data_IF_367876014321
#
_entry.id   IF_367876014321
#
_cell.length_a   1.000
_cell.length_b   1.000
_cell.length_c   1.000
_cell.angle_alpha   90.00
_cell.angle_beta   90.00
_cell.angle_gamma   90.00
#
_symmetry.space_group_name_H-M   'P 1'
#
loop_
_entity.id
_entity.type
_entity.pdbx_description
1 polymer ?
#
# COMPACT_ATOMS: atom_id res chain seq x y z
N UNK A 1 -13.20 -25.19 -8.02
CA UNK A 1 -11.95 -24.72 -8.36
C UNK A 1 -11.10 -25.33 -7.73
N UNK A 2 -9.65 -25.78 -8.72
CA UNK A 2 -8.63 -26.21 -8.31
C UNK A 2 -7.61 -25.74 -7.10
N UNK A 3 -7.22 -25.78 -6.81
CA UNK A 3 -6.13 -24.93 -5.68
C UNK A 3 -5.42 -24.52 -6.36
N UNK A 4 -4.82 -24.55 -7.74
CA UNK A 4 -4.08 -23.72 -8.30
C UNK A 4 -4.37 -22.95 -9.52
N UNK A 5 -5.87 -23.13 -9.95
CA UNK A 5 -6.92 -22.21 -10.59
C UNK A 5 -6.96 -21.21 -9.76
N UNK A 6 -7.41 -21.39 -8.59
CA UNK A 6 -7.55 -20.32 -7.36
C UNK A 6 -6.49 -19.33 -6.86
N UNK A 7 -5.16 -20.02 -6.67
CA UNK A 7 -3.82 -19.18 -6.51
C UNK A 7 -3.56 -18.34 -7.75
N UNK A 8 -4.28 -18.93 -8.68
CA UNK A 8 -4.10 -17.85 -10.25
C UNK A 8 -4.92 -16.66 -9.97
N UNK A 9 -5.83 -17.36 -10.09
CA UNK A 9 -6.95 -15.96 -10.04
C UNK A 9 -6.83 -15.20 -8.48
N UNK A 10 -6.15 -15.56 -7.96
CA UNK A 10 -5.48 -14.48 -6.74
C UNK A 10 -4.66 -13.79 -6.84
N UNK A 11 -3.27 -14.18 -7.54
CA UNK A 11 -2.70 -13.30 -8.52
C UNK A 11 -2.26 -12.78 -9.49
N UNK A 12 -4.12 -12.52 -10.39
CA UNK A 12 -3.94 -11.92 -11.29
C UNK A 12 -5.20 -10.52 -10.76
N UNK A 13 -6.00 -11.21 -9.53
CA UNK A 13 -6.94 -9.91 -8.80
C UNK A 13 -5.95 -8.68 -8.04
N UNK A 14 -4.96 -9.64 -6.95
CA UNK A 14 -4.33 -8.84 -6.28
C UNK A 14 -2.18 -9.19 -6.47
N UNK A 15 -1.91 -8.70 -7.14
CA UNK A 15 -0.79 -9.36 -7.33
C UNK A 15 0.16 -8.84 -6.39
N UNK A 16 0.22 -7.92 -5.53
CA UNK A 16 0.80 -7.69 -4.42
C UNK A 16 0.27 -8.45 -2.77
N UNK A 17 -0.47 -8.96 -3.40
CA UNK A 17 -1.37 -9.37 -1.79
C UNK A 17 -1.88 -8.13 -0.80
N UNK A 18 -2.04 -7.16 -1.08
CA UNK A 18 -2.39 -6.23 -0.87
C UNK A 18 -3.39 -5.90 -0.40
N UNK A 19 -4.96 -6.15 -1.39
CA UNK A 19 -6.18 -6.36 -0.61
C UNK A 19 -6.27 -8.41 0.36
N UNK A 20 -5.24 -9.10 0.30
CA UNK A 20 -5.13 -9.93 1.44
C UNK A 20 -4.68 -9.57 2.41
N UNK A 21 -3.67 -8.59 2.62
CA UNK A 21 -3.08 -7.92 3.91
C UNK A 21 -4.56 -7.24 5.01
N UNK A 22 -4.91 -6.07 3.89
CA UNK A 22 -6.32 -5.25 4.50
C UNK A 22 -7.52 -6.06 4.73
N UNK A 23 -7.42 -7.07 4.15
CA UNK A 23 -8.61 -7.66 4.87
C UNK A 23 -8.25 -8.58 5.82
N UNK A 24 -7.40 -9.12 6.29
CA UNK A 24 -6.52 -9.88 7.39
C UNK A 24 -6.85 -8.81 8.36
N UNK A 25 -6.36 -7.25 8.17
CA UNK A 25 -6.55 -6.17 8.63
C UNK A 25 -7.75 -5.81 9.70
N UNK A 26 -8.82 -6.29 8.56
CA UNK A 26 -10.19 -5.48 8.50
C UNK A 26 -10.76 -6.81 9.20
N UNK A 27 -10.22 -7.73 9.22
CA UNK A 27 -11.06 -8.73 10.31
C UNK A 27 -10.68 -9.17 11.74
N UNK A 28 -9.62 -8.26 11.91
CA UNK A 28 -8.80 -8.42 13.03
C UNK A 28 -9.58 -6.95 13.80
N UNK A 29 -9.34 -5.70 13.41
CA UNK A 29 -10.16 -4.72 14.14
C UNK A 29 -11.94 -5.11 13.77
N UNK A 30 -12.06 -5.48 13.07
CA UNK A 30 -13.84 -5.62 13.48
C UNK A 30 -13.93 -6.69 14.57
N UNK A 31 -13.30 -7.87 14.11
CA UNK A 31 -13.61 -8.93 15.64
C UNK A 31 -12.82 -7.54 16.80
N UNK A 32 -12.55 -7.44 17.31
CA UNK A 32 -12.07 -6.39 18.54
C UNK A 32 -13.43 -5.29 18.69
N UNK A 33 -13.47 -4.69 17.57
CA UNK A 33 -15.35 -3.41 17.64
C UNK A 33 -16.12 -4.73 17.94
N UNK A 34 -16.34 -5.54 17.89
CA UNK A 34 -17.49 -6.32 18.28
C UNK A 34 -17.18 -6.50 19.78
N UNK A 35 -16.35 -6.96 20.20
CA UNK A 35 -16.11 -7.14 21.32
C UNK A 35 -16.08 -5.89 22.54
N UNK A 36 -15.71 -4.64 21.74
CA UNK A 36 -15.78 -3.66 22.31
C UNK A 36 -17.36 -3.14 22.31
N UNK A 37 -18.00 -3.11 21.03
CA UNK A 37 -19.19 -2.74 21.11
C UNK A 37 -19.85 -3.54 22.27
N UNK A 38 -19.73 -4.84 22.48
CA UNK A 38 -20.52 -5.78 23.60
C UNK A 38 -19.96 -5.10 24.84
N UNK A 39 -19.10 -4.88 24.79
CA UNK A 39 -18.54 -4.33 26.49
C UNK A 39 -18.93 -3.43 27.29
N UNK A 40 -18.76 -2.19 25.75
CA UNK A 40 -18.95 -0.61 26.08
C UNK A 40 -20.80 -0.11 26.22
N UNK A 41 -21.23 -1.09 25.05
CA UNK A 41 -22.79 -0.33 24.75
C UNK A 41 -22.77 0.79 24.49
N UNK A 42 -21.71 1.61 23.32
CA UNK A 42 -22.04 3.08 23.12
C UNK A 42 -23.64 3.30 22.37
N UNK A 43 -23.67 4.36 22.88
CA UNK A 43 -24.88 5.21 22.64
C UNK A 43 -25.42 5.06 21.40
N UNK A 44 -24.48 4.83 20.28
CA UNK A 44 -25.11 5.50 19.05
C UNK A 44 -24.28 3.79 18.22
N UNK A 45 -25.03 2.94 17.59
CA UNK A 45 -24.35 2.09 16.91
C UNK A 45 -23.34 2.56 15.33
N UNK A 46 -24.41 3.06 15.02
CA UNK A 46 -24.46 4.24 13.82
C UNK A 46 -22.97 5.20 13.57
N UNK A 47 -22.93 5.86 15.05
CA UNK A 47 -21.63 6.23 14.89
C UNK A 47 -20.06 5.75 15.25
N UNK A 48 -21.01 4.31 16.29
CA UNK A 48 -19.66 3.55 16.80
C UNK A 48 -18.59 2.79 14.98
N UNK A 49 -20.04 2.68 14.24
CA UNK A 49 -19.24 1.86 13.04
C UNK A 49 -18.70 2.73 11.31
N UNK A 50 -19.40 4.15 11.73
CA UNK A 50 -18.93 5.04 10.53
C UNK A 50 -17.42 4.82 10.49
N UNK A 51 -16.68 5.29 11.42
CA UNK A 51 -14.79 5.05 11.43
C UNK A 51 -14.51 3.98 10.28
N UNK A 52 -15.41 2.72 10.72
CA UNK A 52 -14.83 1.22 10.25
C UNK A 52 -14.96 1.35 8.48
N UNK A 53 -15.94 2.06 7.70
CA UNK A 53 -15.63 2.45 6.63
C UNK A 53 -14.86 3.38 5.84
N UNK A 54 -13.92 3.91 6.23
CA UNK A 54 -12.90 4.45 6.20
C UNK A 54 -11.65 4.32 6.76
N UNK A 55 -11.32 3.27 7.07
CA UNK A 55 -10.56 2.60 7.54
C UNK A 55 -9.70 1.49 6.05
N UNK A 56 -10.62 1.42 5.40
CA UNK A 56 -10.06 1.10 4.01
C UNK A 56 -8.85 1.84 3.23
N UNK A 57 -9.21 2.99 3.67
CA UNK A 57 -8.21 4.06 2.75
C UNK A 57 -7.28 4.17 3.75
N UNK A 58 -6.77 3.54 4.92
CA UNK A 58 -5.38 3.38 5.37
C UNK A 58 -4.93 2.65 4.81
N UNK A 59 -4.74 1.53 3.97
CA UNK A 59 -4.08 0.42 3.14
C UNK A 59 -3.64 1.04 2.11
N UNK A 60 -4.26 2.45 1.28
CA UNK A 60 -3.87 2.87 0.12
C UNK A 60 -2.07 3.54 0.11
N UNK A 61 -2.20 3.08 -1.25
CA UNK A 61 -0.70 2.95 -1.39
C UNK A 61 0.16 4.39 -1.63
N UNK A 62 -0.75 5.66 -1.53
CA UNK A 62 -0.19 6.63 -1.74
C UNK A 62 0.33 7.51 -0.40
N UNK A 63 0.07 6.59 0.93
CA UNK A 63 0.44 6.97 1.74
C UNK A 63 1.62 6.33 2.58
N UNK A 64 2.61 6.81 2.23
CA UNK A 64 4.26 6.34 2.10
C UNK A 64 4.63 6.31 3.68
N UNK A 65 4.19 6.61 4.67
CA UNK A 65 4.77 6.87 5.89
C UNK A 65 3.48 6.00 6.92
N UNK A 66 3.71 5.35 8.06
CA UNK A 66 2.68 5.08 9.31
C UNK A 66 2.66 6.42 9.84
N UNK A 67 3.24 7.79 10.06
CA UNK A 67 2.82 9.06 10.79
C UNK A 67 2.00 9.82 9.56
N UNK A 68 1.75 9.61 7.92
CA UNK A 68 0.69 9.38 7.25
C UNK A 68 -0.86 8.84 7.42
N UNK A 69 -0.13 7.47 7.42
CA UNK A 69 -1.51 6.53 7.56
C UNK A 69 -2.02 6.58 9.07
N UNK A 70 -1.39 7.32 10.45
CA UNK A 70 -1.98 7.36 11.55
C UNK A 70 -2.72 9.10 11.88
N UNK A 71 -2.32 9.79 11.17
CA UNK A 71 -2.80 11.36 11.14
C UNK A 71 -3.86 11.49 10.23
N UNK A 72 -3.87 10.25 9.06
CA UNK A 72 -5.48 9.85 8.04
C UNK A 72 -6.62 9.72 9.04
N UNK A 73 -6.44 8.79 9.89
CA UNK A 73 -6.94 8.11 11.02
C UNK A 73 -7.80 9.34 12.00
N UNK A 74 -6.41 9.92 12.61
CA UNK A 74 -7.11 10.98 13.51
C UNK A 74 -7.78 11.97 12.72
N UNK A 75 -7.52 12.26 11.23
CA UNK A 75 -8.22 13.62 10.63
C UNK A 75 -9.92 12.74 10.43
N UNK A 76 -10.00 11.51 9.88
CA UNK A 76 -10.94 11.21 9.85
C UNK A 76 -11.70 10.92 10.42
N UNK A 77 -11.50 10.57 12.14
CA UNK A 77 -12.29 10.95 13.50
C UNK A 77 -12.79 12.64 14.02
N UNK A 78 -12.01 13.16 13.89
CA UNK A 78 -12.32 14.66 14.09
C UNK A 78 -13.12 15.07 12.76
N UNK A 79 -13.08 14.76 11.82
CA UNK A 79 -13.64 15.22 10.66
C UNK A 79 -15.34 14.02 10.89
N UNK A 80 -15.42 13.04 10.99
CA UNK A 80 -16.91 11.98 10.91
C UNK A 80 -17.35 13.06 12.23
N UNK A 81 -16.78 13.50 13.49
CA UNK A 81 -17.57 13.64 15.21
C UNK A 81 -17.78 15.36 14.79
N UNK A 82 -17.06 15.85 14.34
CA UNK A 82 -17.61 17.21 13.59
C UNK A 82 -18.70 17.09 12.95
N UNK A 83 -19.12 16.52 11.68
CA UNK A 83 -19.81 16.60 10.58
C UNK A 83 -20.82 16.26 11.30
N UNK A 84 -20.79 14.68 11.88
CA UNK A 84 -22.12 14.21 12.28
C UNK A 84 -23.09 14.70 13.37
N UNK A 85 -22.18 15.47 13.97
CA UNK A 85 -22.65 16.29 15.37
C UNK A 85 -23.23 17.86 15.04
N UNK A 86 -22.60 18.06 14.09
CA UNK A 86 -23.10 19.76 13.50
C UNK A 86 -24.23 19.25 12.23
N UNK A 87 -24.10 17.86 11.68
CA UNK A 87 -25.35 17.75 10.91
C UNK A 87 -26.75 17.12 11.61
N UNK A 88 -26.54 16.50 12.83
CA UNK A 88 -27.75 16.16 13.84
C UNK A 88 -28.11 17.57 14.50
N UNK A 89 -27.39 18.64 14.68
CA UNK A 89 -27.88 19.79 15.72
C UNK A 89 -28.72 20.81 14.70
N UNK A 90 -28.44 20.66 13.47
CA UNK A 90 -28.83 21.81 12.20
C UNK A 90 -30.07 20.82 11.77
N UNK A 91 -30.40 19.37 11.49
CA UNK A 91 -30.63 19.31 10.75
C UNK A 91 -32.31 19.83 10.72
N UNK A 92 -32.55 19.83 11.91
CA UNK A 92 -34.46 20.34 12.74
C UNK A 92 -34.92 21.59 11.38
N UNK A 93 -33.73 22.52 10.97
CA UNK A 93 -33.85 23.66 10.38
C UNK A 93 -33.49 23.47 9.02
N UNK A 94 -34.40 22.82 8.17
CA UNK A 94 -34.43 22.42 6.88
C UNK A 94 -33.54 23.30 5.46
N UNK A 95 -33.65 24.96 5.81
CA UNK A 95 -33.35 25.74 5.37
C UNK A 95 -32.19 26.28 5.26
N UNK A 96 -31.62 26.34 6.43
CA UNK A 96 -30.43 26.68 7.38
C UNK A 96 -29.30 25.16 6.79
N UNK A 97 -30.11 24.03 6.83
CA UNK A 97 -29.29 22.74 6.65
C UNK A 97 -28.94 22.80 5.40
N UNK A 98 -29.50 23.11 4.40
CA UNK A 98 -29.06 23.06 3.16
C UNK A 98 -27.85 24.06 2.63
N UNK A 99 -27.27 25.09 3.20
CA UNK A 99 -26.63 25.88 2.76
C UNK A 99 -25.65 25.80 3.84
N UNK A 100 -25.53 24.84 5.18
CA UNK A 100 -24.75 24.79 5.84
C UNK A 100 -24.19 23.27 5.42
N UNK A 101 -24.47 22.57 4.81
CA UNK A 101 -24.35 21.31 3.97
C UNK A 101 -23.44 21.36 3.04
N UNK A 102 -23.79 22.87 2.24
CA UNK A 102 -22.76 23.11 1.41
C UNK A 102 -21.12 23.78 1.74
N UNK A 103 -21.91 24.96 3.16
CA UNK A 103 -20.42 25.05 3.27
C UNK A 103 -19.75 24.28 4.25
N UNK A 104 -20.45 22.95 4.68
CA UNK A 104 -19.23 21.84 5.56
C UNK A 104 -18.50 21.32 4.15
N UNK A 105 -19.32 21.04 2.90
CA UNK A 105 -18.83 20.22 1.93
C UNK A 105 -17.73 21.44 1.09
N UNK A 106 -17.75 22.54 1.31
CA UNK A 106 -16.66 23.27 0.76
C UNK A 106 -15.57 23.32 1.67
N UNK A 107 -15.41 23.47 2.96
CA UNK A 107 -14.54 23.27 4.15
C UNK A 107 -13.77 22.26 3.74
N UNK A 108 -14.77 20.97 4.21
CA UNK A 108 -13.82 19.62 4.28
C UNK A 108 -13.49 19.15 2.33
N UNK A 109 -13.91 19.56 1.48
CA UNK A 109 -12.97 19.84 0.25
C UNK A 109 -11.82 20.22 0.30
N UNK A 110 -11.81 21.55 0.72
CA UNK A 110 -10.35 22.21 0.82
C UNK A 110 -9.89 21.78 1.90
N UNK A 111 -9.95 21.31 2.97
CA UNK A 111 -8.80 20.43 3.98
C UNK A 111 -8.26 19.53 3.35
N UNK A 112 -8.97 18.83 2.92
CA UNK A 112 -8.78 17.33 1.72
C UNK A 112 -7.92 18.05 0.80
N UNK A 113 -7.91 18.71 0.41
CA UNK A 113 -7.18 18.83 -1.02
C UNK A 113 -5.77 19.22 -0.46
N UNK A 114 -5.83 20.64 0.66
CA UNK A 114 -4.83 20.67 1.10
C UNK A 114 -3.55 19.84 1.81
N UNK A 115 -4.68 18.79 2.51
CA UNK A 115 -3.40 17.86 3.14
C UNK A 115 -3.44 16.30 2.72
N UNK A 116 -4.11 15.72 2.05
CA UNK A 116 -4.62 14.05 1.19
C UNK A 116 -5.04 14.76 -0.25
N UNK A 117 -4.07 15.48 -0.92
CA UNK A 117 -4.80 15.61 -2.62
C UNK A 117 -4.96 14.42 -3.00
N UNK A 118 -4.16 13.80 -2.93
CA UNK A 118 -4.57 11.74 -3.49
C UNK A 118 -5.61 11.32 -3.02
N UNK A 119 -6.74 11.89 -1.71
CA UNK A 119 -7.27 11.27 -1.40
C UNK A 119 -8.51 12.23 -1.34
N UNK A 120 -8.92 12.65 -2.72
CA UNK A 120 -10.32 13.61 -2.75
C UNK A 120 -11.84 13.29 -2.98
N UNK A 121 -11.32 11.56 -3.27
CA UNK A 121 -12.82 10.97 -2.54
C UNK A 121 -13.03 10.82 -1.41
N UNK A 122 -12.21 10.94 -0.24
CA UNK A 122 -12.31 11.16 0.75
C UNK A 122 -13.59 11.77 1.48
N UNK A 123 -13.22 13.13 0.58
CA UNK A 123 -14.47 14.28 0.99
C UNK A 123 -16.12 13.75 1.27
N UNK A 124 -16.17 13.29 -0.12
CA UNK A 124 -17.69 12.54 0.00
C UNK A 124 -18.06 11.53 0.69
N UNK A 125 -17.06 10.80 0.78
CA UNK A 125 -17.40 9.43 2.18
C UNK A 125 -17.28 10.12 3.84
N UNK A 126 -16.75 10.98 3.99
CA UNK A 126 -16.76 11.78 5.00
C UNK A 126 -17.97 12.57 5.37
N UNK A 127 -18.34 13.32 4.24
CA UNK A 127 -20.00 13.80 4.78
C UNK A 127 -21.11 12.26 4.42
N UNK A 128 -20.66 11.66 3.48
CA UNK A 128 -21.95 10.25 3.45
C UNK A 128 -22.23 9.57 4.44
N UNK A 129 -20.93 9.49 5.21
CA UNK A 129 -20.66 9.43 6.74
C UNK A 129 -21.08 9.92 7.77
N UNK A 130 -21.00 11.17 7.85
CA UNK A 130 -21.29 11.82 8.72
C UNK A 130 -23.28 12.10 8.46
N UNK A 131 -23.45 12.38 8.05
CA UNK A 131 -24.74 11.87 7.12
C UNK A 131 -25.81 10.58 7.95
N UNK A 132 -24.93 9.60 8.37
CA UNK A 132 -26.17 8.52 8.63
C UNK A 132 -26.77 9.07 10.15
N UNK A 133 -26.27 9.75 10.74
CA UNK A 133 -26.94 10.03 12.07
C UNK A 133 -28.33 11.25 11.75
N UNK A 134 -28.60 11.35 10.21
CA UNK A 134 -29.64 12.44 10.43
C UNK A 134 -31.18 12.04 10.81
N UNK A 135 -31.11 10.91 10.62
CA UNK A 135 -32.50 10.35 11.47
C UNK A 135 -32.74 9.97 13.04
N UNK A 136 -31.76 10.23 13.61
CA UNK A 136 -31.30 9.69 15.11
C UNK A 136 -32.67 10.37 15.74
N UNK A 137 -33.40 10.27 16.55
CA UNK A 137 -34.21 10.99 17.72
C UNK A 137 -33.93 10.91 18.99
N UNK A 138 -34.04 11.91 19.93
CA UNK A 138 -35.16 12.75 19.63
C UNK A 138 -33.78 13.19 18.71
N UNK A 139 -34.42 14.91 17.72
CA UNK A 139 -33.95 15.80 17.12
C UNK A 139 -33.12 16.64 18.21
N UNK A 140 -31.75 17.35 17.50
CA UNK A 140 -30.53 18.62 18.50
C UNK A 140 -30.68 18.30 20.11
N UNK A 141 -30.87 17.01 20.57
CA UNK A 141 -30.21 16.83 22.17
C UNK A 141 -29.01 16.77 22.10
N UNK A 142 -28.58 17.54 23.04
CA UNK A 142 -27.05 17.95 23.54
C UNK A 142 -26.63 16.27 24.01
N UNK A 143 -26.78 16.02 24.50
CA UNK A 143 -26.65 14.27 25.70
C UNK A 143 -26.26 13.09 24.13
N UNK A 144 -27.32 13.36 23.12
CA UNK A 144 -27.76 12.64 21.93
C UNK A 144 -26.16 12.61 21.03
N UNK A 145 -25.73 14.58 20.99
CA UNK A 145 -24.58 14.63 19.83
C UNK A 145 -23.22 14.27 20.82
N UNK A 146 -23.30 14.59 22.81
CA UNK A 146 -22.06 13.69 23.32
C UNK A 146 -22.12 12.38 23.66
N UNK A 147 -23.19 11.52 23.21
CA UNK A 147 -23.13 10.10 22.68
C UNK A 147 -22.49 9.89 21.46
N UNK A 148 -22.78 10.64 20.61
CA UNK A 148 -21.66 10.65 19.30
C UNK A 148 -20.51 10.87 19.23
N UNK A 149 -19.82 11.83 19.93
CA UNK A 149 -18.11 11.97 20.40
C UNK A 149 -17.87 10.98 20.47
N UNK A 150 -18.76 10.41 22.08
CA UNK A 150 -17.77 9.27 22.77
C UNK A 150 -18.25 8.16 21.90
N UNK A 151 -18.92 7.79 21.42
CA UNK A 151 -19.20 6.83 20.07
C UNK A 151 -18.17 6.52 19.22
N UNK A 152 -17.98 7.43 18.81
CA UNK A 152 -16.69 7.44 17.36
C UNK A 152 -15.42 7.50 18.13
N UNK A 153 -15.08 8.28 19.78
CA UNK A 153 -13.98 8.41 20.29
C UNK A 153 -13.24 7.24 20.38
N UNK A 154 -14.35 6.02 20.77
CA UNK A 154 -14.14 5.14 21.44
C UNK A 154 -14.07 4.02 20.05
N UNK A 155 -14.48 4.33 19.21
CA UNK A 155 -14.21 3.30 17.88
C UNK A 155 -12.68 3.69 17.28
N UNK A 156 -12.52 5.06 17.01
CA UNK A 156 -10.91 5.07 16.25
C UNK A 156 -10.29 4.67 17.34
N UNK A 157 -10.23 5.11 18.97
CA UNK A 157 -9.24 4.63 20.03
C UNK A 157 -8.53 3.19 19.62
N UNK A 158 -9.72 2.39 19.41
CA UNK A 158 -9.24 0.97 19.06
C UNK A 158 -8.93 0.36 18.41
N UNK A 159 -9.71 1.34 17.03
CA UNK A 159 -9.26 1.00 15.57
C UNK A 159 -7.73 1.70 15.54
N UNK A 160 -7.04 2.25 16.23
CA UNK A 160 -5.70 2.82 16.02
C UNK A 160 -4.86 1.73 17.37
N UNK A 161 -5.55 1.08 18.13
CA UNK A 161 -4.78 -0.04 19.01
C UNK A 161 -4.51 -0.90 17.89
N UNK A 162 -5.57 -1.67 17.30
CA UNK A 162 -5.61 -2.98 16.61
C UNK A 162 -4.62 -2.60 15.26
N UNK A 163 -4.57 -1.38 14.85
CA UNK A 163 -3.44 -1.08 13.69
C UNK A 163 -2.23 -1.22 14.41
N UNK A 164 -2.05 -0.44 15.45
CA UNK A 164 -0.67 -0.69 15.77
C UNK A 164 0.02 -1.81 16.34
N UNK A 165 -0.50 -2.83 16.77
CA UNK A 165 -0.52 -4.01 17.45
C UNK A 165 -0.36 -4.98 16.07
N UNK A 166 -1.13 -4.76 15.27
CA UNK A 166 -1.01 -5.68 13.80
C UNK A 166 0.64 -5.73 13.14
N UNK A 167 1.00 -6.92 12.78
CA UNK A 167 2.36 -7.23 12.57
C UNK A 167 2.61 -6.27 11.38
N UNK A 168 3.44 -5.85 11.04
CA UNK A 168 4.30 -5.40 10.04
C UNK A 168 4.24 -6.24 8.45
N UNK A 169 3.64 -6.44 7.49
CA UNK A 169 3.24 -7.60 6.50
C UNK A 169 3.94 -6.83 5.51
N UNK A 170 4.40 -5.26 5.05
CA UNK A 170 4.90 -4.42 3.97
C UNK A 170 6.08 -5.44 3.29
N UNK A 171 6.77 -6.13 4.01
CA UNK A 171 7.57 -6.50 3.33
C UNK A 171 7.30 -7.70 2.13
N UNK A 172 6.33 -8.14 2.38
CA UNK A 172 5.24 -9.25 1.25
C UNK A 172 4.92 -8.53 0.15
N UNK A 173 4.47 -7.50 0.26
CA UNK A 173 3.75 -6.54 -0.67
C UNK A 173 5.30 -5.82 -1.54
N UNK A 174 6.41 -5.80 -0.80
CA UNK A 174 7.64 -4.83 -1.56
C UNK A 174 8.15 -6.03 -2.43
N UNK A 175 8.11 -7.69 -2.20
CA UNK A 175 8.87 -8.47 -2.45
C UNK A 175 7.83 -9.22 -3.94
N UNK A 176 7.15 -8.88 -3.22
CA UNK A 176 5.82 -8.96 -4.86
C UNK A 176 5.76 -8.37 -5.93
N UNK A 177 6.13 -7.41 -5.67
CA UNK A 177 6.10 -5.79 -6.17
C UNK A 177 7.28 -5.71 -6.87
N UNK A 178 8.56 -6.26 -6.23
CA UNK A 178 9.99 -6.07 -6.78
C UNK A 178 9.76 -7.60 -7.79
N UNK A 179 9.51 -8.89 -7.73
CA UNK A 179 9.43 -10.14 -8.47
C UNK A 179 8.55 -9.35 -9.76
N UNK A 180 7.53 -8.60 -9.31
CA UNK A 180 6.50 -8.13 -10.60
C UNK A 180 7.63 -7.05 -11.64
N UNK A 181 8.41 -6.46 -11.18
CA UNK A 181 9.34 -5.41 -11.64
C UNK A 181 10.24 -6.24 -12.42
N UNK A 182 11.41 -7.30 -11.88
CA UNK A 182 11.84 -8.24 -12.17
C UNK A 182 11.22 -9.08 -13.44
N UNK A 183 10.27 -9.33 -13.28
CA UNK A 183 9.32 -10.39 -14.82
C UNK A 183 9.17 -9.10 -15.74
N UNK A 184 9.10 -8.04 -15.67
CA UNK A 184 8.86 -6.65 -16.83
C UNK A 184 10.44 -6.84 -16.83
N UNK A 185 11.60 -6.76 -16.50
CA UNK A 185 13.02 -6.75 -16.89
C UNK A 185 13.05 -8.41 -17.86
N UNK A 186 12.62 -9.25 -17.05
CA UNK A 186 13.15 -10.60 -17.83
C UNK A 186 12.59 -10.49 -19.56
N UNK A 187 11.39 -9.87 -19.33
CA UNK A 187 10.50 -9.63 -20.85
C UNK A 187 11.04 -8.51 -21.57
N UNK A 188 11.64 -7.13 -21.13
CA UNK A 188 12.49 -6.33 -21.90
C UNK A 188 13.73 -6.86 -22.50
N UNK A 189 14.73 -7.36 -21.38
CA UNK A 189 15.80 -7.99 -21.84
C UNK A 189 14.81 -9.44 -23.32
N UNK A 190 14.59 -10.08 -23.24
CA UNK A 190 14.00 -11.11 -24.64
C UNK A 190 13.46 -10.47 -25.44
N UNK A 191 12.32 -9.41 -25.50
CA UNK A 191 12.32 -7.95 -26.51
C UNK A 191 13.23 -7.78 -26.61
N UNK A 192 14.69 -7.15 -26.52
CA UNK A 192 15.48 -6.48 -26.88
C UNK A 192 16.22 -7.32 -27.68
N UNK A 193 16.16 -8.68 -27.25
CA UNK A 193 17.43 -9.84 -28.05
C UNK A 193 16.82 -10.24 -29.28
N UNK A 194 15.15 -10.34 -28.93
CA UNK A 194 14.51 -10.90 -30.15
C UNK A 194 13.87 -9.62 -31.61
N UNK A 195 14.06 -8.45 -31.33
CA UNK A 195 13.84 -7.64 -32.10
C UNK A 195 12.36 -7.34 -32.22
N UNK A 196 11.82 -7.79 -31.10
CA UNK A 196 10.02 -7.24 -30.86
C UNK A 196 10.05 -6.11 -30.26
N UNK A 197 9.39 -4.81 -31.08
CA UNK A 197 8.90 -3.53 -29.88
C UNK A 197 7.83 -3.22 -29.08
N UNK A 198 7.80 -4.39 -28.13
CA UNK A 198 6.82 -4.83 -27.53
C UNK A 198 7.44 -4.37 -26.00
N UNK A 199 7.22 -3.48 -25.42
CA UNK A 199 8.12 -3.11 -24.20
C UNK A 199 7.23 -2.68 -23.09
N UNK A 200 6.56 -3.37 -22.16
CA UNK A 200 5.63 -3.28 -21.06
C UNK A 200 6.53 -2.10 -20.41
N UNK A 201 6.06 -1.37 -20.74
CA UNK A 201 6.86 0.10 -19.99
C UNK A 201 6.31 0.88 -18.62
N UNK A 202 4.43 0.55 -19.06
CA UNK A 202 3.36 0.62 -17.89
C UNK A 202 3.56 -0.14 -16.87
N UNK A 203 4.01 -1.44 -17.10
CA UNK A 203 4.10 -2.37 -16.29
C UNK A 203 5.37 -2.16 -15.35
N UNK A 204 6.25 -1.51 -15.72
CA UNK A 204 7.56 -1.22 -15.02
C UNK A 204 6.98 -0.40 -13.93
N UNK A 205 7.28 0.77 -15.10
CA UNK A 205 6.57 1.71 -14.05
C UNK A 205 5.48 1.57 -12.58
N UNK A 206 4.62 0.91 -12.86
CA UNK A 206 3.67 0.45 -12.02
C UNK A 206 4.66 -0.33 -10.72
N UNK A 207 4.85 -1.40 -11.09
CA UNK A 207 5.55 -2.76 -10.28
C UNK A 207 6.73 -1.73 -9.58
N UNK A 208 7.73 -0.79 -9.84
CA UNK A 208 8.59 -0.05 -9.76
C UNK A 208 8.19 1.03 -8.24
N UNK A 209 7.23 1.91 -9.08
CA UNK A 209 6.03 2.79 -7.89
C UNK A 209 5.59 2.35 -6.70
N UNK A 210 5.23 0.94 -7.02
CA UNK A 210 4.57 0.25 -5.62
C UNK A 210 6.01 -0.36 -5.10
N UNK A 211 6.93 -0.81 -5.48
CA UNK A 211 8.38 -0.74 -4.73
C UNK A 211 8.78 0.46 -4.04
N UNK A 212 8.95 1.67 -4.50
CA UNK A 212 9.15 3.04 -3.71
C UNK A 212 8.41 3.45 -2.89
N UNK A 213 6.64 2.68 -2.74
CA UNK A 213 5.75 3.79 -2.38
C UNK A 213 5.62 2.50 -0.84
N UNK A 214 5.69 1.84 -1.22
CA UNK A 214 6.01 0.46 0.43
C UNK A 214 7.18 0.49 0.87
N UNK A 215 8.52 1.35 0.53
CA UNK A 215 9.98 0.91 0.85
C UNK A 215 9.92 1.67 2.35
N UNK A 216 9.47 2.83 2.68
CA UNK A 216 9.29 3.32 3.92
C UNK A 216 8.34 2.62 5.09
N UNK A 217 7.22 2.04 4.51
CA UNK A 217 6.34 1.00 5.50
C UNK A 217 7.19 -0.30 5.78
N UNK A 218 8.10 -0.82 5.18
CA UNK A 218 9.06 -2.05 5.50
C UNK A 218 9.46 -1.98 7.19
N UNK A 219 9.90 -2.75 7.38
CA UNK A 219 10.42 -3.10 9.27
C UNK A 219 12.10 -2.25 9.31
N UNK A 220 12.25 -1.61 10.25
CA UNK A 220 13.40 -0.93 9.78
C UNK A 220 14.56 -1.88 9.97
N UNK A 221 14.96 -2.90 10.30
CA UNK A 221 15.77 -4.10 10.17
C UNK A 221 16.17 -4.55 8.58
N UNK A 222 15.09 -4.32 7.83
CA UNK A 222 14.78 -4.74 6.35
C UNK A 222 15.15 -3.72 5.78
N UNK A 223 15.09 -2.19 5.97
CA UNK A 223 15.16 -0.93 5.03
C UNK A 223 16.40 -0.95 4.08
N UNK A 224 17.52 -1.04 5.01
CA UNK A 224 18.81 -1.11 4.11
C UNK A 224 18.91 -2.29 2.81
N UNK A 225 18.53 -3.28 3.30
CA UNK A 225 18.66 -4.64 2.40
C UNK A 225 18.04 -4.28 1.24
N UNK A 226 16.52 -4.49 1.48
CA UNK A 226 15.16 -3.82 0.35
C UNK A 226 15.90 -2.74 -0.47
N UNK A 227 15.95 -1.46 0.22
CA UNK A 227 16.77 -0.58 -0.49
C UNK A 227 17.54 -1.03 -1.40
N UNK A 228 19.01 -1.34 -1.06
CA UNK A 228 20.39 -1.87 -2.26
C UNK A 228 19.82 -2.88 -3.01
N UNK A 229 19.12 -3.62 -2.67
CA UNK A 229 18.22 -4.60 -3.78
C UNK A 229 17.60 -3.92 -4.88
N UNK A 230 16.81 -3.09 -4.49
CA UNK A 230 15.80 -2.35 -5.57
C UNK A 230 16.52 -1.40 -6.06
N UNK A 231 17.74 -0.68 -5.53
CA UNK A 231 18.48 0.07 -6.43
C UNK A 231 18.76 -0.53 -7.53
N UNK A 232 20.13 -1.49 -7.14
CA UNK A 232 20.74 -2.16 -7.72
C UNK A 232 20.39 -2.43 -8.96
N UNK A 233 19.00 -3.40 -8.96
CA UNK A 233 18.05 -3.89 -9.76
C UNK A 233 17.44 -2.69 -10.58
N UNK A 234 17.17 -1.26 -9.95
CA UNK A 234 16.92 -0.01 -11.16
C UNK A 234 18.18 0.00 -12.31
N UNK A 235 19.14 -0.22 -11.55
CA UNK A 235 20.61 0.38 -11.87
C UNK A 235 20.36 -0.56 -13.44
N UNK A 236 20.65 -1.79 -13.02
CA UNK A 236 20.85 -2.79 -14.02
C UNK A 236 19.83 -2.34 -15.35
N UNK A 237 18.23 -2.05 -14.69
CA UNK A 237 17.53 -1.90 -16.14
C UNK A 237 18.19 -0.80 -16.51
N UNK A 238 18.41 0.85 -16.33
CA UNK A 238 18.98 1.75 -16.67
C UNK A 238 20.34 1.49 -17.38
N UNK A 239 21.13 0.51 -17.27
CA UNK A 239 22.27 0.30 -17.85
C UNK A 239 22.31 -0.70 -19.08
N UNK A 240 21.00 -1.25 -18.81
CA UNK A 240 21.07 -2.05 -19.91
C UNK A 240 20.33 -1.53 -21.16
N UNK A 241 19.38 -0.36 -20.75
CA UNK A 241 19.02 0.46 -21.38
C UNK A 241 20.07 1.46 -22.65
N UNK A 242 20.90 1.70 -21.94
CA UNK A 242 22.42 2.29 -22.42
C UNK A 242 22.96 1.19 -23.25
N UNK A 243 23.29 0.14 -22.66
CA UNK A 243 24.05 -0.75 -23.17
C UNK A 243 23.98 -1.47 -25.29
N UNK A 244 22.49 -1.26 -25.33
CA UNK A 244 21.59 -0.95 -26.56
C UNK A 244 22.35 -0.02 -27.76
N UNK A 245 23.05 0.98 -27.20
CA UNK A 245 23.58 1.72 -27.94
C UNK A 245 25.35 1.69 -27.99
N UNK A 246 25.79 0.31 -27.43
CA UNK A 246 27.16 -0.20 -27.12
C UNK A 246 26.82 -1.70 -28.29
N UNK A 247 28.03 -1.95 -28.29
CA UNK A 247 28.44 -3.78 -29.46
C UNK A 247 27.31 -4.48 -28.35
N UNK A 248 26.10 -5.07 -28.99
CA UNK A 248 25.30 -5.89 -28.08
C UNK A 248 26.15 -7.25 -27.97
N UNK A 249 25.62 -8.22 -27.10
CA UNK A 249 26.27 -8.98 -26.80
C UNK A 249 25.11 -9.51 -26.09
N UNK A 250 24.50 -10.57 -26.87
CA UNK A 250 23.64 -11.32 -26.59
C UNK A 250 23.65 -12.40 -25.49
N UNK A 251 25.01 -12.86 -25.75
CA UNK A 251 25.14 -14.13 -24.18
C UNK A 251 25.57 -13.11 -22.64
N UNK A 252 26.18 -12.16 -23.32
CA UNK A 252 25.82 -11.44 -22.03
C UNK A 252 24.73 -11.20 -21.31
N UNK A 253 23.30 -10.35 -22.49
CA UNK A 253 22.56 -10.00 -21.73
C UNK A 253 20.98 -11.36 -21.18
N UNK A 254 21.68 -12.51 -22.07
CA UNK A 254 21.28 -13.88 -21.55
C UNK A 254 21.97 -13.85 -20.06
N UNK A 255 22.47 -13.86 -19.83
CA UNK A 255 23.57 -14.50 -18.39
C UNK A 255 22.43 -13.48 -17.09
N UNK A 256 22.50 -12.17 -17.63
CA UNK A 256 21.88 -10.99 -16.82
C UNK A 256 20.22 -11.77 -16.57
N UNK A 257 19.22 -12.14 -17.80
CA UNK A 257 18.19 -12.68 -17.66
C UNK A 257 17.94 -13.58 -16.89
N UNK A 258 18.83 -14.88 -16.70
CA UNK A 258 18.55 -16.32 -15.99
C UNK A 258 19.27 -15.50 -14.10
N UNK A 259 20.04 -15.28 -14.35
CA UNK A 259 20.67 -14.69 -12.94
C UNK A 259 19.12 -13.88 -12.18
N UNK A 260 18.61 -12.84 -12.87
CA UNK A 260 17.45 -12.30 -12.44
C UNK A 260 15.85 -12.78 -12.48
N UNK A 261 16.09 -14.00 -13.58
CA UNK A 261 15.12 -15.23 -13.36
C UNK A 261 15.07 -15.85 -11.88
N UNK A 262 16.60 -16.64 -11.65
CA UNK A 262 16.89 -17.05 -10.65
C UNK A 262 16.55 -16.62 -9.09
N UNK A 263 17.18 -15.13 -9.33
CA UNK A 263 16.65 -13.94 -8.06
C UNK A 263 15.19 -14.26 -7.91
N UNK A 264 14.49 -14.20 -8.92
CA UNK A 264 13.28 -13.99 -9.14
C UNK A 264 12.38 -14.94 -7.75
N UNK A 265 12.70 -16.28 -8.61
CA UNK A 265 12.15 -17.98 -8.09
C UNK A 265 13.30 -17.85 -6.81
N UNK A 266 13.74 -17.32 -6.24
CA UNK A 266 14.58 -17.45 -4.77
C UNK A 266 13.55 -16.62 -3.79
N UNK A 267 13.31 -14.95 -4.31
CA UNK A 267 12.55 -14.59 -3.64
C UNK A 267 11.07 -14.93 -3.49
N UNK A 268 10.32 -15.80 -4.31
CA UNK A 268 8.97 -16.58 -3.85
C UNK A 268 9.71 -17.67 -2.59
N UNK A 269 10.37 -17.98 -1.84
CA UNK A 269 10.64 -18.35 -1.19
C UNK A 269 11.26 -18.08 0.08
N UNK A 270 11.76 -16.89 -0.40
CA UNK A 270 12.70 -16.27 0.92
C UNK A 270 14.10 -16.98 1.26
N UNK A 271 14.65 -17.94 -0.02
CA UNK A 271 15.98 -18.41 -0.14
C UNK A 271 16.85 -17.58 -0.61
N UNK A 272 18.62 -17.99 -0.03
CA UNK A 272 19.47 -17.43 -0.73
C UNK A 272 19.82 -17.83 -1.88
N UNK A 273 20.46 -16.97 -2.85
CA UNK A 273 20.73 -17.36 -4.43
C UNK A 273 22.37 -17.76 -4.58
N UNK A 274 23.33 -17.44 -3.61
CA UNK A 274 24.60 -17.78 -3.84
C UNK A 274 25.23 -16.57 -4.25
N UNK A 275 25.75 -16.77 -5.09
CA UNK A 275 26.72 -15.61 -6.00
C UNK A 275 26.00 -15.86 -7.44
N UNK A 276 26.14 -15.06 -8.14
CA UNK A 276 25.25 -14.72 -9.64
C UNK A 276 26.66 -15.65 -9.96
N UNK A 277 25.88 -16.15 -11.48
CA UNK A 277 26.81 -17.45 -12.66
C UNK A 277 26.73 -16.34 -13.92
N UNK A 278 27.81 -15.92 -14.13
CA UNK A 278 27.82 -14.96 -15.52
C UNK A 278 28.49 -16.12 -16.92
N UNK A 279 28.01 -16.37 -17.85
CA UNK A 279 28.56 -17.19 -18.55
C UNK A 279 29.60 -16.61 -19.29
N UNK A 280 29.90 -15.04 -19.46
CA UNK A 280 31.13 -14.32 -20.10
C UNK A 280 31.49 -13.52 -19.20
N UNK A 281 32.62 -12.85 -19.66
CA UNK A 281 33.22 -11.63 -18.87
C UNK A 281 32.71 -10.51 -19.50
N UNK A 282 32.86 -9.76 -18.70
CA UNK A 282 32.27 -8.38 -19.47
C UNK A 282 33.35 -7.69 -19.76
N UNK A 283 32.76 -7.32 -20.90
CA UNK A 283 33.86 -6.58 -21.87
C UNK A 283 33.71 -4.95 -22.01
N UNK A 284 32.86 -4.17 -21.74
CA UNK A 284 32.27 -2.88 -21.60
C UNK A 284 32.49 -2.34 -20.11
N UNK A 285 32.38 -0.94 -20.17
CA UNK A 285 32.38 -0.60 -18.62
C UNK A 285 30.88 -0.78 -17.85
N UNK A 286 29.74 -0.55 -19.24
CA UNK A 286 28.62 -0.87 -18.25
C UNK A 286 28.43 -2.68 -17.95
N UNK A 287 29.08 -3.66 -19.03
CA UNK A 287 28.83 -4.80 -18.36
C UNK A 287 29.50 -4.94 -17.23
N UNK A 288 30.60 -4.45 -16.93
CA UNK A 288 31.20 -4.45 -15.51
C UNK A 288 30.43 -3.84 -15.02
N UNK A 289 29.39 -2.86 -14.90
CA UNK A 289 29.04 -2.16 -13.63
C UNK A 289 27.68 -2.72 -13.55
N UNK A 290 26.83 -3.71 -14.82
CA UNK A 290 25.73 -4.50 -14.44
C UNK A 290 26.14 -5.83 -13.61
N UNK A 291 27.34 -6.44 -14.15
CA UNK A 291 27.60 -7.33 -13.52
C UNK A 291 28.33 -7.32 -11.62
N UNK A 292 28.68 -6.19 -11.04
CA UNK A 292 28.78 -5.33 -9.88
C UNK A 292 27.12 -5.12 -9.18
N UNK A 293 26.33 -4.60 -9.87
CA UNK A 293 25.03 -4.35 -9.91
C UNK A 293 24.09 -5.80 -9.64
N UNK A 294 24.25 -6.75 -10.12
CA UNK A 294 24.10 -8.22 -10.09
C UNK A 294 24.50 -8.96 -8.83
N UNK A 295 25.87 -8.55 -8.62
CA UNK A 295 26.32 -9.27 -7.23
C UNK A 295 25.91 -8.72 -6.07
N UNK A 296 25.78 -7.20 -5.81
CA UNK A 296 25.33 -6.20 -4.92
C UNK A 296 23.95 -6.94 -4.62
N UNK A 297 22.86 -7.22 -5.45
CA UNK A 297 21.71 -7.66 -5.43
C UNK A 297 21.58 -8.50 -4.75
N UNK A 298 22.53 -9.59 -5.09
CA UNK A 298 22.46 -11.32 -4.50
C UNK A 298 22.91 -11.24 -3.14
N UNK A 299 24.24 -10.35 -2.98
CA UNK A 299 24.74 -10.71 -1.88
C UNK A 299 23.83 -9.45 -0.85
N UNK A 300 22.63 -8.86 -1.08
CA UNK A 300 21.91 -7.70 0.02
C UNK A 300 20.39 -8.95 -0.13
N UNK A 301 20.61 -9.45 -1.18
CA UNK A 301 19.10 -10.47 -0.86
C UNK A 301 19.30 -11.51 -0.10
N UNK A 302 20.32 -12.26 0.10
CA UNK A 302 21.01 -13.27 0.93
C UNK A 302 21.09 -12.69 2.22
N UNK A 303 21.48 -11.41 2.53
CA UNK A 303 21.76 -11.38 3.74
C UNK A 303 20.59 -10.52 4.16
N UNK A 304 19.20 -10.48 3.09
CA UNK A 304 17.73 -9.95 3.55
C UNK A 304 17.43 -11.33 4.72
N UNK A 305 17.51 -12.71 3.28
CA UNK A 305 16.59 -14.05 3.81
C UNK A 305 17.54 -14.33 5.57
N UNK A 306 18.44 -14.08 5.72
CA UNK A 306 19.24 -14.49 7.19
C UNK A 306 18.64 -13.56 8.05
N UNK A 307 18.51 -12.01 7.63
CA UNK A 307 17.81 -11.32 8.58
C UNK A 307 16.24 -11.57 8.89
N UNK A 308 15.84 -12.70 8.21
CA UNK A 308 14.68 -12.90 8.55
C UNK A 308 14.03 -14.01 9.40
N UNK A 309 15.21 -14.97 9.13
CA UNK A 309 14.91 -16.21 9.93
C UNK A 309 15.75 -15.73 11.38
N UNK A 310 16.03 -14.86 11.52
CA UNK A 310 16.45 -14.50 13.21
C UNK A 310 15.30 -13.30 13.63
#
# INVERSE_FOLDING_TARGET
MSISKFKQWLDEVDPYALQRITLYKCLVVATVEVYVYWLFQPVSFLTFFAPFLLLSLYEAPVLSTFKEKEWLVFFIGIAVTLISVSYYLVYPFYGVFFFFSVFVFAITYFCVLKYFYALKSLTMLLIATGAVVLGTDPPANLEVAYGFISSTALSITFAIICLRFFPNMYLIVWNRALQKFIECLEQDIDSSINQDQKRPIEGEILHFGMVRNYRRLIPKKYIMQTYRVSVNIRNILHALDNLYYEKKNEVFWYGVKDNLHWLRLNMKTYTPCGTPAMPVEPETQLQFYIAHCLQQAFIRWNKLCSLRKN
#
